data_IF_940399033657
#
_entry.id   IF_940399033657
#
_cell.length_a   1.000
_cell.length_b   1.000
_cell.length_c   1.000
_cell.angle_alpha   90.00
_cell.angle_beta   90.00
_cell.angle_gamma   90.00
#
_symmetry.space_group_name_H-M   'P 1'
#
loop_
_entity.id
_entity.type
_entity.pdbx_description
1 polymer ?
#
# COMPACT_ATOMS: atom_id res chain seq x y z
N UNK A 1 5.10 6.80 -36.74
CA UNK A 1 4.90 7.28 -35.53
C UNK A 1 4.40 6.43 -34.89
N UNK A 2 4.38 5.44 -33.73
CA UNK A 2 4.30 4.72 -32.83
C UNK A 2 3.94 5.57 -31.80
N UNK A 3 2.40 5.52 -31.46
CA UNK A 3 1.55 6.36 -30.02
C UNK A 3 2.12 5.72 -28.92
N UNK A 4 2.31 6.62 -27.97
CA UNK A 4 2.28 6.58 -27.14
C UNK A 4 1.07 5.65 -25.84
N UNK A 5 0.03 5.29 -27.14
CA UNK A 5 -0.84 4.48 -26.44
C UNK A 5 -1.46 3.49 -25.62
N UNK A 6 -0.14 2.54 -25.86
CA UNK A 6 -0.16 1.76 -24.89
C UNK A 6 1.05 1.54 -23.64
N UNK A 7 1.35 2.79 -23.14
CA UNK A 7 1.67 2.76 -21.41
C UNK A 7 0.17 2.22 -20.54
N UNK A 8 0.17 1.10 -20.17
CA UNK A 8 -0.72 0.57 -19.05
C UNK A 8 0.03 1.61 -17.72
N UNK A 9 -0.82 2.39 -17.06
CA UNK A 9 -0.94 2.84 -15.78
C UNK A 9 -0.78 1.73 -14.97
N UNK A 10 -0.21 1.75 -13.67
CA UNK A 10 -0.41 0.88 -12.83
C UNK A 10 -1.10 0.79 -11.85
N UNK A 11 -2.34 0.41 -11.82
CA UNK A 11 -3.59 0.80 -11.14
C UNK A 11 -3.53 -0.34 -10.18
N UNK A 12 -3.22 -1.23 -9.72
CA UNK A 12 -3.08 -2.11 -9.06
C UNK A 12 -1.70 -2.91 -8.68
N UNK A 13 -1.44 -2.50 -7.17
CA UNK A 13 -0.26 -2.95 -6.75
C UNK A 13 -0.19 -4.05 -5.38
N UNK A 14 0.13 -5.03 -5.14
CA UNK A 14 0.69 -5.54 -4.19
C UNK A 14 1.81 -5.30 -3.61
N UNK A 15 2.38 -5.50 -2.19
CA UNK A 15 3.86 -5.19 -1.74
C UNK A 15 4.07 -6.83 -0.93
N UNK A 16 4.62 -7.08 -0.48
CA UNK A 16 5.49 -8.21 0.65
C UNK A 16 5.97 -7.04 1.59
N UNK A 17 5.10 -7.02 2.32
CA UNK A 17 5.92 -6.17 3.42
C UNK A 17 7.16 -6.35 4.18
N UNK A 18 7.31 -7.60 4.02
CA UNK A 18 8.78 -8.26 4.07
C UNK A 18 9.71 -8.12 3.32
N UNK A 19 9.41 -7.28 2.34
CA UNK A 19 10.65 -7.84 0.95
C UNK A 19 10.98 -5.84 0.77
N UNK A 20 9.70 -5.16 1.45
CA UNK A 20 9.89 -3.58 1.10
C UNK A 20 10.43 -2.87 2.22
N UNK A 21 10.63 -3.53 3.57
CA UNK A 21 12.12 -3.04 4.61
C UNK A 21 12.44 -4.17 5.16
N UNK A 22 13.66 -3.90 4.94
CA UNK A 22 15.11 -5.20 5.27
C UNK A 22 15.07 -4.76 6.72
N UNK A 23 15.04 -5.68 7.65
CA UNK A 23 15.75 -5.29 8.93
C UNK A 23 16.95 -5.39 8.90
N UNK A 24 17.86 -4.10 8.71
CA UNK A 24 18.85 -3.44 9.16
C UNK A 24 19.09 -3.80 10.47
N UNK A 25 19.81 -4.49 11.00
CA UNK A 25 19.70 -4.65 12.34
C UNK A 25 20.69 -3.59 13.20
N UNK A 26 20.73 -2.12 12.31
CA UNK A 26 21.16 -1.21 12.66
C UNK A 26 20.21 -0.04 13.38
N UNK A 27 20.69 0.09 14.53
CA UNK A 27 20.09 1.61 15.43
C UNK A 27 20.04 2.82 15.11
N UNK A 28 20.05 2.72 13.82
CA UNK A 28 20.18 4.32 13.47
C UNK A 28 19.70 4.49 12.06
N UNK A 29 18.51 5.57 12.56
CA UNK A 29 17.64 6.08 11.52
C UNK A 29 16.71 5.53 11.05
N UNK A 30 15.56 5.50 11.52
CA UNK A 30 13.91 4.97 10.79
C UNK A 30 14.04 6.11 9.41
N UNK A 31 14.83 6.07 8.89
CA UNK A 31 14.57 6.97 7.15
C UNK A 31 13.71 5.52 6.79
N UNK A 32 12.67 5.22 7.24
CA UNK A 32 12.11 4.12 6.36
C UNK A 32 11.33 4.97 5.26
N UNK A 33 11.75 4.47 4.13
CA UNK A 33 11.25 4.74 2.55
C UNK A 33 9.44 4.92 2.93
N UNK A 34 9.26 6.24 3.08
CA UNK A 34 7.65 6.48 3.33
C UNK A 34 6.82 5.25 2.38
N UNK A 35 6.06 4.53 2.57
CA UNK A 35 5.36 3.82 1.80
C UNK A 35 4.56 5.05 0.64
N UNK A 36 4.48 5.74 0.74
CA UNK A 36 3.79 7.18 -0.28
C UNK A 36 4.98 7.28 -1.10
N UNK A 37 6.00 7.17 -0.93
CA UNK A 37 7.45 7.43 -1.79
C UNK A 37 7.47 6.57 -3.22
N UNK A 38 6.96 5.26 -2.36
CA UNK A 38 6.84 3.86 -3.88
C UNK A 38 5.79 3.68 -4.40
N UNK A 39 4.84 4.15 -4.03
CA UNK A 39 3.55 3.92 -4.84
C UNK A 39 3.32 5.08 -5.67
N UNK A 40 2.81 4.85 -7.14
CA UNK A 40 2.62 5.65 -8.05
C UNK A 40 1.09 6.75 -7.68
N UNK A 41 0.40 7.47 -8.27
CA UNK A 41 -0.66 8.34 -7.83
C UNK A 41 -1.40 8.06 -8.65
N UNK A 42 -1.35 6.92 -9.65
CA UNK A 42 -2.61 6.33 -10.84
C UNK A 42 -3.17 5.12 -9.89
N UNK A 43 -2.15 5.04 -8.53
CA UNK A 43 -2.94 3.78 -7.54
C UNK A 43 -4.59 3.65 -7.51
N UNK A 44 -5.34 2.49 -8.20
CA UNK A 44 -6.53 2.46 -7.73
C UNK A 44 -6.92 1.37 -6.31
N UNK A 45 -6.11 0.14 -6.37
CA UNK A 45 -6.18 -0.42 -5.40
C UNK A 45 -4.45 -0.76 -5.48
N UNK A 46 -4.02 -1.09 -3.69
CA UNK A 46 -3.07 -1.13 -3.26
C UNK A 46 -3.20 -2.54 -2.38
N UNK A 47 -2.21 -3.45 -2.09
CA UNK A 47 -2.39 -4.45 -1.38
C UNK A 47 -0.77 -4.49 -0.34
N UNK A 48 -0.98 -5.58 0.51
CA UNK A 48 0.25 -5.19 1.59
C UNK A 48 0.44 -6.82 2.37
N UNK A 49 1.09 -7.23 2.06
CA UNK A 49 1.22 -8.75 2.68
C UNK A 49 2.17 -8.99 3.99
N UNK A 50 1.60 -8.90 5.07
CA UNK A 50 2.67 -9.46 6.28
C UNK A 50 3.11 -8.59 6.61
N UNK A 51 2.65 -7.18 6.79
CA UNK A 51 3.56 -6.32 7.04
C UNK A 51 4.11 -6.53 8.70
N UNK A 52 5.36 -5.83 9.06
CA UNK A 52 6.53 -6.08 10.04
C UNK A 52 4.92 -5.05 11.12
N UNK A 53 5.64 -4.46 12.34
CA UNK A 53 5.22 -3.88 13.29
C UNK A 53 5.76 -2.14 13.08
N UNK A 54 6.62 -2.47 12.49
CA UNK A 54 7.40 -0.98 12.28
C UNK A 54 6.95 -0.27 10.93
N UNK A 55 6.30 -0.83 10.43
CA UNK A 55 5.05 -0.37 8.80
C UNK A 55 3.84 0.50 9.12
N UNK A 56 3.77 -0.01 10.47
CA UNK A 56 2.03 0.67 10.66
C UNK A 56 1.96 1.97 10.40
N UNK A 57 3.13 3.21 11.34
CA UNK A 57 3.01 4.00 11.23
C UNK A 57 3.03 4.25 9.68
N UNK A 58 3.74 4.14 8.60
CA UNK A 58 3.60 4.62 7.60
C UNK A 58 2.10 4.09 6.57
N UNK A 59 1.99 3.07 7.32
CA UNK A 59 0.41 3.11 6.68
C UNK A 59 -0.57 3.88 7.44
N UNK A 60 -0.33 4.14 8.46
CA UNK A 60 -1.37 5.47 8.95
C UNK A 60 -1.17 6.44 8.04
N UNK A 61 0.44 6.90 7.81
CA UNK A 61 1.27 7.92 6.81
C UNK A 61 -0.10 7.93 5.28
N UNK A 62 0.55 6.77 4.74
CA UNK A 62 -0.29 6.74 4.07
C UNK A 62 -2.38 6.92 3.55
N UNK A 63 -2.63 6.39 4.69
CA UNK A 63 -4.28 6.87 5.05
C UNK A 63 -4.39 8.32 4.94
N UNK A 64 -3.44 9.16 5.58
CA UNK A 64 -3.46 10.35 6.05
C UNK A 64 -3.17 11.32 4.85
N UNK A 65 -2.67 10.89 3.84
CA UNK A 65 -2.19 11.34 2.61
C UNK A 65 -2.72 11.23 1.34
N UNK A 66 -3.35 10.09 1.45
CA UNK A 66 -3.98 9.23 0.24
C UNK A 66 -5.29 10.27 -0.44
N UNK A 67 -5.94 10.74 0.17
CA UNK A 67 -6.37 11.70 -0.59
C UNK A 67 -5.60 12.29 -1.70
N UNK A 68 -4.84 13.33 -1.10
CA UNK A 68 -4.04 13.97 -1.75
C UNK A 68 -3.08 13.60 -2.74
N UNK A 69 -2.03 11.96 -1.88
CA UNK A 69 -1.29 12.00 -2.66
C UNK A 69 -1.46 10.85 -4.01
N UNK A 70 -2.22 10.20 -3.55
CA UNK A 70 -3.26 9.18 -4.07
C UNK A 70 -4.96 9.50 -4.91
N UNK A 71 -4.84 10.14 -5.62
CA UNK A 71 -6.58 10.98 -5.62
C UNK A 71 -7.29 9.62 -6.27
N UNK A 72 -6.77 8.70 -6.76
CA UNK A 72 -7.35 7.56 -7.47
C UNK A 72 -7.27 6.25 -6.61
N UNK A 73 -6.89 6.60 -5.45
CA UNK A 73 -7.34 4.78 -4.57
C UNK A 73 -8.24 4.67 -4.18
N UNK A 74 -8.95 3.97 -3.68
CA UNK A 74 -10.31 2.94 -3.67
C UNK A 74 -10.50 2.34 -2.85
N UNK A 75 -9.03 1.57 -2.89
CA UNK A 75 -9.41 0.33 -1.97
C UNK A 75 -7.75 0.02 -1.57
N UNK A 76 -7.99 -0.59 -0.37
CA UNK A 76 -6.45 -1.11 0.70
C UNK A 76 -7.22 -2.23 0.93
N UNK A 77 -6.03 -3.51 0.89
CA UNK A 77 -5.91 -4.68 1.52
C UNK A 77 -4.45 -5.12 1.98
N UNK A 78 -5.01 -5.27 3.31
CA UNK A 78 -3.91 -5.80 4.25
C UNK A 78 -4.18 -6.72 5.36
N UNK A 79 -2.73 -7.97 4.72
CA UNK A 79 -2.90 -9.81 5.05
C UNK A 79 -1.55 -9.67 6.12
N UNK A 80 -2.28 -10.84 7.06
CA UNK A 80 -0.89 -10.93 8.16
C UNK A 80 -1.32 -10.11 9.30
N UNK A 81 -2.12 -8.93 9.51
CA UNK A 81 -2.85 -7.92 10.48
C UNK A 81 -3.36 -8.66 11.78
N UNK A 82 -3.64 -8.24 12.59
CA UNK A 82 -4.48 -8.98 13.71
C UNK A 82 -5.63 -7.99 13.79
N UNK A 83 -6.98 -8.48 14.28
CA UNK A 83 -8.25 -8.02 14.08
C UNK A 83 -7.74 -6.33 14.63
N UNK A 84 -7.27 -6.33 15.79
CA UNK A 84 -7.14 -4.97 16.35
C UNK A 84 -6.78 -4.17 16.03
N UNK A 85 -5.81 -4.22 15.37
CA UNK A 85 -4.64 -3.57 14.09
C UNK A 85 -5.66 -3.21 12.95
N UNK A 86 -6.06 -4.25 12.47
CA UNK A 86 -6.93 -4.09 11.07
C UNK A 86 -8.47 -2.87 11.66
N UNK A 87 -9.04 -2.87 12.81
CA UNK A 87 -9.87 -1.62 13.04
C UNK A 87 -9.51 -0.54 12.75
N UNK A 88 -8.07 -0.51 12.86
CA UNK A 88 -7.27 0.60 13.32
C UNK A 88 -7.08 1.29 12.13
N UNK A 89 -7.08 0.15 11.14
CA UNK A 89 -6.44 0.90 10.11
C UNK A 89 -7.97 0.99 9.28
N UNK A 90 -9.00 0.47 9.29
CA UNK A 90 -10.03 0.54 8.34
C UNK A 90 -10.79 1.88 8.76
N UNK A 91 -10.45 2.29 9.87
CA UNK A 91 -11.22 3.86 10.29
C UNK A 91 -10.14 4.66 9.71
N UNK A 92 -8.88 4.93 9.61
CA UNK A 92 -7.81 5.53 9.21
C UNK A 92 -7.97 5.56 7.79
N UNK A 93 -8.44 4.69 6.72
CA UNK A 93 -8.71 4.67 5.40
C UNK A 93 -10.21 5.15 5.09
N UNK A 94 -11.12 5.19 5.91
CA UNK A 94 -12.27 5.01 5.42
C UNK A 94 -12.92 6.39 5.88
N UNK A 95 -11.78 7.05 7.08
CA UNK A 95 -12.42 8.20 6.88
C UNK A 95 -11.64 9.30 6.04
N UNK A 96 -10.75 9.05 4.62
CA UNK A 96 -10.18 9.41 3.86
C UNK A 96 -10.91 8.89 2.15
N UNK A 97 -12.20 8.27 2.75
CA UNK A 97 -13.07 7.81 1.19
C UNK A 97 -12.38 5.82 0.90
N UNK A 98 -11.77 5.84 1.30
CA UNK A 98 -10.98 4.57 0.76
C UNK A 98 -11.42 2.68 1.93
N UNK A 99 -11.78 2.54 1.00
CA UNK A 99 -12.36 1.20 1.39
C UNK A 99 -11.18 0.04 1.95
N UNK A 100 -11.73 0.01 3.42
CA UNK A 100 -10.56 -1.40 3.99
C UNK A 100 -11.11 -2.47 3.52
N UNK A 101 -10.36 -3.33 3.48
CA UNK A 101 -10.80 -4.84 3.31
C UNK A 101 -9.13 -5.82 4.13
N UNK A 102 -9.48 -6.37 5.26
CA UNK A 102 -8.77 -7.39 5.87
C UNK A 102 -8.51 -8.98 5.26
N UNK A 103 -7.29 -9.36 4.64
CA UNK A 103 -7.21 -10.55 3.87
C UNK A 103 -7.66 -10.76 2.85
N UNK A 104 -8.09 -9.76 1.94
CA UNK A 104 -8.51 -10.02 0.55
C UNK A 104 -7.47 -9.95 -0.43
N UNK A 105 -7.34 -11.28 -0.86
CA UNK A 105 -6.28 -11.43 -2.04
C UNK A 105 -6.91 -10.65 -3.48
N UNK A 106 -6.21 -9.94 -4.03
CA UNK A 106 -6.08 -8.95 -4.79
C UNK A 106 -6.21 -9.85 -5.99
N UNK A 107 -7.20 -9.96 -6.81
CA UNK A 107 -7.31 -10.66 -8.20
C UNK A 107 -6.29 -11.29 -9.20
N UNK A 108 -5.50 -11.98 -9.32
CA UNK A 108 -3.83 -11.76 -9.57
C UNK A 108 -4.32 -11.54 -11.11
N UNK A 109 -3.61 -10.27 -11.60
CA UNK A 109 -3.60 -10.05 -13.13
C UNK A 109 -1.89 -9.96 -13.54
N UNK A 110 -1.52 -11.07 -14.04
CA UNK A 110 -0.58 -11.23 -15.25
C UNK A 110 1.06 -10.91 -14.52
N UNK A 111 1.14 -12.27 -13.86
CA UNK A 111 2.82 -12.71 -14.28
C UNK A 111 3.35 -11.74 -15.29
N UNK A 112 3.94 -10.72 -15.40
CA UNK A 112 5.10 -10.25 -16.74
C UNK A 112 6.06 -11.44 -16.52
N UNK A 113 5.76 -12.86 -17.41
CA UNK A 113 6.81 -13.64 -18.08
C UNK A 113 7.40 -12.87 -19.35
#
# INVERSE_FOLDING_TARGET
MRGLSEMKVLENLELCGTCVYVETDDDTTTDGTLLTSLLPSSLQVFGLDNPHEHIYQDILGLASGAATLFPKLRKVTIRGVQEEQAEVFRQAFESSGIKFIKNEILPEFYHWR
#
